data_IF_329461502658
#
_entry.id   IF_329461502658
#
_cell.length_a   1.000
_cell.length_b   1.000
_cell.length_c   1.000
_cell.angle_alpha   90.00
_cell.angle_beta   90.00
_cell.angle_gamma   90.00
#
_symmetry.space_group_name_H-M   'P 1'
#
loop_
_entity.id
_entity.type
_entity.pdbx_description
1 polymer ?
#
# COMPACT_ATOMS: atom_id res chain seq x y z
N UNK A 1 -4.07 -1.91 -18.23
CA UNK A 1 -2.80 -1.30 -17.17
C UNK A 1 -3.06 0.05 -17.84
N UNK A 2 -3.36 0.85 -17.37
CA UNK A 2 -3.89 2.23 -18.00
C UNK A 2 -2.40 3.52 -17.34
N UNK A 3 -1.73 3.33 -16.13
CA UNK A 3 -0.77 3.58 -15.87
C UNK A 3 0.32 2.97 -15.18
N UNK A 4 1.42 2.78 -16.32
CA UNK A 4 2.29 1.93 -15.92
C UNK A 4 3.42 2.50 -14.76
N UNK A 5 3.39 4.07 -14.93
CA UNK A 5 3.89 4.55 -14.28
C UNK A 5 3.45 4.36 -12.41
N UNK A 6 2.77 4.59 -12.18
CA UNK A 6 1.76 4.02 -11.26
C UNK A 6 2.04 3.08 -10.41
N UNK A 7 1.75 1.85 -11.89
CA UNK A 7 2.65 0.39 -11.08
C UNK A 7 4.00 0.56 -10.68
N UNK A 8 4.78 1.05 -11.25
CA UNK A 8 6.25 1.18 -10.77
C UNK A 8 6.18 1.74 -9.57
N UNK A 9 5.96 2.81 -9.38
CA UNK A 9 6.10 3.42 -7.93
C UNK A 9 5.09 2.62 -6.77
N UNK A 10 4.24 1.97 -6.96
CA UNK A 10 3.25 1.52 -6.06
C UNK A 10 4.54 -0.08 -5.63
N UNK A 11 4.92 -0.61 -6.45
CA UNK A 11 5.39 -1.87 -6.34
C UNK A 11 7.08 -1.14 -5.85
N UNK A 12 7.36 -0.09 -6.08
CA UNK A 12 8.68 0.08 -5.43
C UNK A 12 8.62 0.51 -4.13
N UNK A 13 7.16 0.80 -3.21
CA UNK A 13 7.00 0.89 -2.30
C UNK A 13 6.86 -0.12 -1.70
N UNK A 14 6.08 -0.91 -2.19
CA UNK A 14 6.27 -2.76 -1.79
C UNK A 14 7.42 -3.08 -1.53
N UNK A 15 8.25 -3.13 -2.43
CA UNK A 15 9.79 -3.76 -2.53
C UNK A 15 9.95 -2.93 -0.88
N UNK A 16 10.27 -1.92 -0.85
CA UNK A 16 11.11 -1.13 0.29
C UNK A 16 10.60 -1.30 1.81
N UNK A 17 9.10 -1.49 1.66
CA UNK A 17 8.84 -2.12 2.76
C UNK A 17 9.22 -3.39 3.12
N UNK A 18 8.68 -4.76 2.35
CA UNK A 18 9.73 -6.15 2.67
C UNK A 18 10.83 -6.38 2.68
N UNK A 19 11.67 -5.20 2.45
CA UNK A 19 13.24 -4.89 2.24
C UNK A 19 13.46 -4.34 3.65
N UNK A 20 12.90 -3.50 4.28
CA UNK A 20 13.03 -3.18 5.36
C UNK A 20 12.51 -4.15 6.59
N UNK A 21 11.27 -4.24 6.39
CA UNK A 21 10.93 -5.85 7.31
C UNK A 21 11.92 -6.86 7.52
N UNK A 22 12.16 -7.40 6.12
CA UNK A 22 13.08 -8.59 6.20
C UNK A 22 14.68 -7.79 6.89
N UNK A 23 15.22 -6.43 6.63
CA UNK A 23 15.96 -6.40 7.59
C UNK A 23 16.10 -6.27 9.15
N UNK A 24 14.79 -5.63 9.45
CA UNK A 24 14.57 -5.67 11.00
C UNK A 24 13.92 -7.49 11.76
N UNK A 25 13.65 -8.40 10.88
CA UNK A 25 13.45 -9.40 11.14
C UNK A 25 15.27 -10.12 11.47
N UNK A 26 15.92 -9.98 10.53
CA UNK A 26 17.08 -10.08 10.75
C UNK A 26 18.49 -9.38 11.90
N UNK A 27 17.88 -8.91 12.46
CA UNK A 27 17.85 -7.78 13.14
C UNK A 27 17.30 -8.17 14.81
N UNK A 28 16.06 -9.02 14.87
CA UNK A 28 15.71 -9.46 15.93
C UNK A 28 14.78 -8.05 16.26
N UNK A 29 14.34 -7.30 16.11
CA UNK A 29 13.75 -6.15 16.23
C UNK A 29 12.40 -5.58 16.26
N UNK A 30 11.79 -6.87 15.73
CA UNK A 30 10.36 -6.66 15.30
C UNK A 30 9.49 -7.37 16.61
N UNK A 31 9.76 -7.73 17.65
CA UNK A 31 9.04 -8.30 18.93
C UNK A 31 8.22 -7.97 19.55
N UNK A 32 9.12 -6.54 19.97
CA UNK A 32 8.52 -5.93 21.02
C UNK A 32 7.86 -4.47 20.52
N UNK A 33 7.02 -4.67 20.26
CA UNK A 33 6.02 -3.72 19.49
C UNK A 33 5.70 -2.85 17.91
N UNK A 34 5.80 -1.82 17.71
CA UNK A 34 5.88 -1.42 16.21
C UNK A 34 6.79 -0.71 15.89
N UNK A 35 7.78 -1.22 15.57
CA UNK A 35 9.06 -0.73 15.64
C UNK A 35 9.18 0.49 14.99
N UNK A 36 9.39 1.41 14.89
CA UNK A 36 9.50 3.30 14.65
C UNK A 36 9.89 3.76 13.39
N UNK A 37 10.89 2.61 12.29
CA UNK A 37 11.23 2.87 11.76
C UNK A 37 10.28 2.08 10.23
N UNK A 38 9.40 1.18 10.73
CA UNK A 38 8.71 0.52 10.49
C UNK A 38 7.16 1.44 10.05
N UNK A 39 7.45 1.68 11.05
CA UNK A 39 6.03 3.05 11.33
C UNK A 39 6.25 3.98 10.57
N UNK A 40 7.17 4.91 10.63
CA UNK A 40 7.30 5.67 9.60
C UNK A 40 7.19 5.00 7.94
N UNK A 41 7.57 4.32 7.39
CA UNK A 41 7.90 3.70 6.18
C UNK A 41 6.53 3.78 5.49
N UNK A 42 5.52 3.00 6.55
CA UNK A 42 4.39 2.12 6.50
C UNK A 42 3.37 3.62 6.34
N UNK A 43 3.62 4.98 7.30
CA UNK A 43 2.98 6.29 7.35
C UNK A 43 3.29 7.15 6.21
N UNK A 44 4.34 7.21 5.56
CA UNK A 44 4.78 7.41 4.13
C UNK A 44 4.34 6.18 2.82
N UNK A 45 4.36 5.24 2.55
CA UNK A 45 3.49 4.37 1.86
C UNK A 45 2.09 4.48 1.28
N UNK A 46 1.42 5.14 2.95
CA UNK A 46 -0.01 5.32 3.09
C UNK A 46 -0.15 6.90 2.45
N UNK A 47 0.26 7.28 3.28
CA UNK A 47 0.02 8.95 2.59
C UNK A 47 0.37 9.17 0.71
N UNK A 48 1.48 8.77 0.28
CA UNK A 48 1.58 8.36 -1.10
C UNK A 48 0.32 7.50 -1.99
N UNK A 49 0.14 6.33 -1.13
CA UNK A 49 -0.69 5.84 -1.77
C UNK A 49 -2.50 6.60 -1.75
N UNK A 50 -2.32 7.55 -0.38
CA UNK A 50 -3.66 8.15 -0.35
C UNK A 50 -3.79 9.14 -1.79
N UNK A 51 -2.67 9.74 -2.20
CA UNK A 51 -2.28 11.16 -3.38
C UNK A 51 -2.29 10.14 -4.34
N UNK A 52 -2.12 9.13 -5.19
CA UNK A 52 -2.20 8.19 -5.89
C UNK A 52 -4.01 7.96 -5.78
N UNK A 53 -4.81 7.53 -5.39
CA UNK A 53 -5.74 7.17 -4.82
C UNK A 53 -6.53 8.49 -5.31
N UNK A 54 -6.65 9.82 -4.65
CA UNK A 54 -7.10 10.89 -5.34
C UNK A 54 -6.95 11.06 -6.73
N UNK A 55 -5.66 10.49 -7.13
CA UNK A 55 -5.80 10.97 -9.19
C UNK A 55 -6.62 9.98 -9.39
N UNK A 56 -6.16 8.41 -9.37
CA UNK A 56 -6.63 7.66 -10.67
C UNK A 56 -8.03 7.05 -9.58
N UNK A 57 -8.17 6.76 -8.71
CA UNK A 57 -9.37 6.64 -7.64
C UNK A 57 -8.44 4.74 -7.20
N UNK A 58 -9.68 3.60 -6.67
CA UNK A 58 -8.95 2.27 -5.92
C UNK A 58 -7.60 2.01 -7.22
N UNK A 59 -6.88 1.44 -7.24
CA UNK A 59 -5.48 0.98 -8.27
C UNK A 59 -6.29 -0.52 -8.52
N UNK A 60 -6.60 -0.63 -8.98
CA UNK A 60 -7.71 -1.59 -9.75
C UNK A 60 -6.40 -2.50 -11.05
N UNK A 61 -6.56 -3.84 -10.99
CA UNK A 61 -5.39 -4.43 -12.31
C UNK A 61 -5.76 -3.99 -13.69
N UNK A 62 -7.22 -2.90 -13.88
CA UNK A 62 -6.95 -2.30 -15.43
C UNK A 62 -6.36 -1.35 -15.22
N UNK A 63 -6.32 -0.48 -14.20
CA UNK A 63 -5.41 0.32 -13.77
C UNK A 63 -4.03 0.74 -13.74
N UNK A 64 -3.39 -0.12 -12.77
CA UNK A 64 -2.11 -0.64 -12.63
C UNK A 64 -1.41 -1.92 -12.92
N UNK A 65 -1.98 -2.63 -13.25
CA UNK A 65 -1.73 -4.30 -13.64
C UNK A 65 -2.17 -5.08 -12.10
N UNK A 66 -1.94 -6.43 -12.03
CA UNK A 66 -2.22 -7.22 -11.13
C UNK A 66 -0.99 -7.12 -10.25
N UNK A 67 0.12 -6.70 -10.41
CA UNK A 67 1.29 -6.67 -9.41
C UNK A 67 1.19 -5.47 -8.98
N UNK A 68 0.88 -4.32 -9.26
CA UNK A 68 0.46 -2.98 -9.21
C UNK A 68 -0.63 -2.81 -7.78
N UNK A 69 -1.64 -3.42 -8.35
CA UNK A 69 -2.81 -3.92 -7.46
C UNK A 69 -2.81 -4.41 -6.05
N UNK A 70 -1.80 -5.70 -6.77
CA UNK A 70 -1.30 -6.68 -5.09
C UNK A 70 -0.27 -5.61 -4.73
N UNK A 71 0.34 -4.54 -5.17
CA UNK A 71 1.04 -3.85 -4.15
C UNK A 71 0.67 -2.65 -2.90
N UNK A 72 -0.70 -2.26 -4.05
CA UNK A 72 -1.42 -1.23 -3.54
C UNK A 72 -2.37 -2.15 -2.13
N UNK A 73 -2.80 -3.18 -2.31
CA UNK A 73 -3.38 -4.27 -1.16
C UNK A 73 -2.45 -4.49 0.12
N UNK A 74 -1.05 -4.66 -0.67
CA UNK A 74 0.01 -4.82 0.70
C UNK A 74 0.23 -3.71 1.41
N UNK A 75 -0.05 -2.40 0.68
CA UNK A 75 0.83 -1.00 1.54
C UNK A 75 -0.91 -0.22 2.44
N UNK A 76 -2.03 -1.10 1.92
CA UNK A 76 -3.31 -0.83 2.40
C UNK A 76 -3.13 -1.79 3.77
N UNK A 77 -3.08 -3.00 3.96
CA UNK A 77 -2.72 -3.52 4.76
C UNK A 77 -1.46 -2.94 6.13
N UNK A 78 -0.60 -2.43 5.15
CA UNK A 78 0.48 -1.88 6.21
C UNK A 78 0.16 -0.86 7.39
N UNK A 79 -1.03 -0.02 6.59
CA UNK A 79 -1.25 1.43 7.47
C UNK A 79 -2.30 1.25 8.38
N UNK A 80 -1.54 0.35 9.26
CA UNK A 80 -2.00 0.20 11.02
C UNK A 80 -2.16 1.47 11.58
N UNK A 81 -1.26 2.48 11.36
CA UNK A 81 -1.62 4.05 11.86
C UNK A 81 -2.52 4.62 11.18
N UNK A 82 -2.78 4.31 10.13
CA UNK A 82 -3.81 5.32 9.28
C UNK A 82 -5.45 4.82 9.40
N UNK A 83 -5.99 4.64 10.55
CA UNK A 83 -7.05 4.13 10.35
C UNK A 83 -8.18 4.83 9.46
N UNK A 84 -8.05 6.33 8.95
CA UNK A 84 -9.04 7.14 8.40
C UNK A 84 -8.67 6.55 6.86
N UNK A 85 -7.60 6.18 6.54
CA UNK A 85 -7.57 6.07 5.25
C UNK A 85 -7.57 4.34 4.70
N UNK A 86 -7.24 3.99 5.88
CA UNK A 86 -7.94 2.57 5.90
C UNK A 86 -9.92 1.84 5.84
N UNK A 87 -10.17 3.18 6.19
CA UNK A 87 -11.98 2.79 5.95
C UNK A 87 -12.12 3.93 4.48
N UNK A 88 -11.21 4.98 4.31
CA UNK A 88 -11.24 5.06 2.58
C UNK A 88 -11.33 4.26 1.75
N UNK A 89 -10.09 3.21 2.04
CA UNK A 89 -9.76 2.30 1.00
C UNK A 89 -10.61 0.79 1.24
N UNK A 90 -11.62 1.01 2.10
CA UNK A 90 -12.42 -0.30 2.46
C UNK A 90 -13.47 0.29 1.22
N UNK A 91 -14.07 1.36 1.30
CA UNK A 91 -15.33 2.14 0.56
C UNK A 91 -15.43 2.20 -0.82
N UNK A 92 -14.06 2.20 -1.20
CA UNK A 92 -13.24 2.08 -2.92
C UNK A 92 -13.06 0.82 -2.98
N UNK A 93 -12.92 0.14 -2.36
CA UNK A 93 -12.80 -1.77 -2.70
C UNK A 93 -14.24 -1.99 -3.48
N UNK A 94 -14.85 -1.58 -2.33
CA UNK A 94 -16.39 -2.06 -1.97
C UNK A 94 -17.20 -1.75 -3.63
N UNK A 95 -16.52 -0.20 -3.83
CA UNK A 95 -17.24 0.55 -5.17
C UNK A 95 -16.66 -0.79 -6.19
N UNK A 96 -15.26 -0.69 -6.40
CA UNK A 96 -14.92 -1.12 -7.44
C UNK A 96 -14.89 -2.90 -7.43
N UNK A 97 -15.66 -3.52 -6.50
CA UNK A 97 -16.12 -5.10 -6.64
C UNK A 97 -17.48 -4.82 -7.40
N UNK A 98 -18.16 -3.95 -6.96
CA UNK A 98 -19.68 -3.71 -6.97
C UNK A 98 -19.53 -3.45 -8.90
N UNK A 99 -18.42 -2.98 -9.11
CA UNK A 99 -18.25 -2.40 -10.74
C UNK A 99 -17.42 -3.43 -11.50
N UNK A 100 -17.16 -5.10 -10.73
CA UNK A 100 -16.69 -6.10 -11.29
C UNK A 100 -15.00 -5.59 -11.62
N UNK A 101 -14.53 -4.54 -11.12
CA UNK A 101 -13.09 -4.26 -11.53
C UNK A 101 -11.75 -4.63 -10.64
#
# INVERSE_FOLDING_TARGET
MQHPDIAEILISLRNADLQLREQLIRKGVLSDGYNDEMKQLHDANAAKLDSIIDRIGYPTPDKVGKEGGDAAWLIIQHAIGQPAFMKKCLKLLEKAVGENK
#
